data_IF_334374917105
#
_entry.id   IF_334374917105
#
_cell.length_a   1.000
_cell.length_b   1.000
_cell.length_c   1.000
_cell.angle_alpha   90.00
_cell.angle_beta   90.00
_cell.angle_gamma   90.00
#
_symmetry.space_group_name_H-M   'P 1'
#
loop_
_entity.id
_entity.type
_entity.pdbx_description
1 polymer ?
#
# COMPACT_ATOMS: atom_id res chain seq x y z
N UNK A 1 -14.90 17.20 8.21
CA UNK A 1 -14.48 16.41 7.28
C UNK A 1 -14.52 16.49 5.88
N UNK A 2 -13.43 15.94 5.52
CA UNK A 2 -13.54 16.46 3.59
C UNK A 2 -14.52 14.82 3.17
N UNK A 3 -14.65 13.88 3.84
CA UNK A 3 -15.15 12.87 3.72
C UNK A 3 -16.59 12.95 3.34
N UNK A 4 -17.50 13.82 4.27
CA UNK A 4 -19.07 14.05 3.88
C UNK A 4 -19.38 15.10 2.40
N UNK A 5 -18.33 15.77 2.12
CA UNK A 5 -18.19 16.10 0.57
C UNK A 5 -18.57 15.50 -0.71
N UNK A 6 -17.53 14.01 -0.14
CA UNK A 6 -17.70 12.99 -1.19
C UNK A 6 -18.83 12.34 -1.36
N UNK A 7 -19.13 11.47 -2.75
CA UNK A 7 -20.12 10.34 -2.66
C UNK A 7 -19.16 9.03 -2.17
N UNK A 8 -19.52 8.13 -0.85
CA UNK A 8 -18.82 6.68 -0.66
C UNK A 8 -20.04 6.40 -0.98
N UNK A 9 -19.64 5.08 -1.76
CA UNK A 9 -20.75 4.06 -1.63
C UNK A 9 -20.38 3.17 -0.29
N UNK A 10 -21.65 2.81 -0.18
CA UNK A 10 -21.99 1.52 0.95
C UNK A 10 -21.11 0.37 -0.01
N UNK A 11 -20.00 0.41 0.09
CA UNK A 11 -18.90 -1.24 -0.34
C UNK A 11 -18.79 -1.34 0.96
N UNK A 12 -18.78 -2.78 1.01
CA UNK A 12 -17.66 -3.23 2.00
C UNK A 12 -16.67 -2.94 1.92
N UNK A 13 -15.75 -2.82 3.21
CA UNK A 13 -14.60 -2.23 2.94
C UNK A 13 -13.22 -3.46 2.68
N UNK A 14 -13.34 -4.05 2.57
CA UNK A 14 -12.97 -5.68 2.25
C UNK A 14 -12.66 -6.30 0.42
N UNK A 15 -13.72 -5.35 -0.73
CA UNK A 15 -13.57 -5.09 -1.92
C UNK A 15 -12.33 -4.35 -2.40
N UNK A 16 -11.81 -3.06 -1.39
CA UNK A 16 -11.11 -2.18 -1.76
C UNK A 16 -9.65 -3.12 -1.40
N UNK A 17 -9.40 -3.57 -0.32
CA UNK A 17 -8.01 -4.62 0.22
C UNK A 17 -7.93 -5.65 -1.07
N UNK A 18 -9.48 -6.52 -1.91
CA UNK A 18 -8.87 -6.98 -2.43
C UNK A 18 -8.74 -6.67 -4.21
N UNK A 19 -9.29 -5.30 -4.16
CA UNK A 19 -8.64 -4.33 -5.22
C UNK A 19 -7.38 -4.26 -5.30
N UNK A 20 -6.85 -3.72 -4.32
CA UNK A 20 -5.48 -3.32 -4.20
C UNK A 20 -4.30 -4.40 -3.80
N UNK A 21 -4.82 -6.00 -3.64
CA UNK A 21 -4.12 -7.17 -3.93
C UNK A 21 -3.76 -7.39 -5.13
N UNK A 22 -4.92 -7.00 -5.90
CA UNK A 22 -5.59 -7.47 -7.65
C UNK A 22 -4.06 -6.50 -8.33
N UNK A 23 -4.24 -5.11 -8.34
CA UNK A 23 -2.95 -3.94 -8.50
C UNK A 23 -2.03 -4.45 -8.08
N UNK A 24 -1.64 -4.88 -6.90
CA UNK A 24 -0.59 -5.55 -6.72
C UNK A 24 0.30 -6.81 -7.14
N UNK A 25 -0.28 -7.33 -7.76
CA UNK A 25 -0.40 -8.58 -8.61
C UNK A 25 -0.04 -8.28 -9.83
N UNK A 26 -1.08 -7.58 -10.43
CA UNK A 26 -1.07 -6.37 -11.80
C UNK A 26 0.72 -5.96 -12.27
N UNK A 27 1.07 -5.12 -10.82
CA UNK A 27 2.52 -4.81 -10.82
C UNK A 27 3.66 -5.13 -10.96
N UNK A 28 3.65 -6.82 -10.71
CA UNK A 28 4.69 -8.16 -11.31
C UNK A 28 4.71 -7.51 -12.51
N UNK A 29 3.74 -7.57 -13.61
CA UNK A 29 3.46 -7.36 -14.76
C UNK A 29 4.13 -6.38 -15.50
N UNK A 30 4.36 -5.09 -15.04
CA UNK A 30 4.20 -3.95 -15.37
C UNK A 30 5.84 -3.89 -16.04
N UNK A 31 6.52 -2.89 -16.82
CA UNK A 31 7.33 -2.93 -17.32
C UNK A 31 7.53 -1.49 -17.61
N UNK A 32 6.41 -0.94 -17.73
CA UNK A 32 6.72 0.85 -18.04
C UNK A 32 6.84 1.05 -16.77
N UNK A 33 7.40 2.74 -16.15
CA UNK A 33 7.79 3.28 -14.89
C UNK A 33 6.54 4.15 -14.85
N UNK A 34 6.16 4.27 -15.86
CA UNK A 34 4.64 5.47 -15.74
C UNK A 34 3.89 4.36 -15.22
N UNK A 35 3.09 3.25 -15.71
CA UNK A 35 2.34 2.60 -15.07
C UNK A 35 2.50 1.60 -13.68
N UNK A 36 4.26 1.41 -13.35
CA UNK A 36 4.00 1.49 -12.06
C UNK A 36 4.22 2.42 -10.95
N UNK A 37 3.98 3.57 -11.63
CA UNK A 37 3.59 4.75 -10.48
C UNK A 37 2.24 4.81 -10.71
N UNK A 38 1.26 4.53 -11.74
CA UNK A 38 0.47 4.66 -11.79
C UNK A 38 -0.94 3.84 -11.16
N UNK A 39 0.04 2.55 -10.90
CA UNK A 39 -0.60 1.47 -10.37
C UNK A 39 -0.94 1.54 -8.45
N UNK A 40 0.62 2.06 -8.12
CA UNK A 40 1.27 2.42 -6.45
C UNK A 40 -0.27 3.91 -6.37
N UNK A 41 -0.24 4.79 -6.75
CA UNK A 41 -1.14 5.88 -6.71
C UNK A 41 -2.43 5.38 -6.71
N UNK A 42 -3.07 4.34 -7.39
CA UNK A 42 -4.61 3.87 -7.58
C UNK A 42 -4.73 2.66 -5.99
N UNK A 43 -3.58 1.81 -6.02
CA UNK A 43 -3.56 0.97 -4.84
C UNK A 43 -3.66 2.03 -3.78
N UNK A 44 -2.65 3.06 -3.53
CA UNK A 44 -3.28 4.24 -2.47
C UNK A 44 -4.15 5.13 -2.13
N UNK A 45 -5.13 5.41 -3.36
CA UNK A 45 -6.66 5.50 -3.21
C UNK A 45 -7.40 4.68 -3.28
N UNK A 46 -7.42 2.99 -2.96
CA UNK A 46 -8.22 2.47 -2.55
C UNK A 46 -8.31 1.94 -1.14
N UNK A 47 -6.97 2.40 -0.28
CA UNK A 47 -6.73 2.40 0.52
C UNK A 47 -7.49 2.79 1.23
N UNK A 48 -6.90 4.46 0.82
CA UNK A 48 -7.98 5.84 1.12
C UNK A 48 -9.30 5.04 1.13
N UNK A 49 -9.88 5.45 0.19
CA UNK A 49 -11.19 5.11 -0.01
C UNK A 49 -12.05 4.13 1.27
N UNK A 50 -11.38 3.24 1.59
CA UNK A 50 -11.04 1.58 2.43
C UNK A 50 -11.71 2.59 3.54
N UNK A 51 -10.95 3.33 4.15
CA UNK A 51 -10.47 3.87 5.27
C UNK A 51 -11.50 4.56 5.92
N UNK A 52 -11.74 5.79 4.29
CA UNK A 52 -12.74 6.88 4.53
C UNK A 52 -14.68 5.93 4.78
N UNK A 53 -14.49 5.15 3.94
CA UNK A 53 -15.52 4.38 3.80
C UNK A 53 -15.55 3.73 5.74
N UNK A 54 -14.92 2.92 5.70
CA UNK A 54 -15.12 2.24 7.45
C UNK A 54 -15.14 3.32 8.66
N UNK A 55 -14.49 4.71 8.46
CA UNK A 55 -14.93 5.37 9.29
C UNK A 55 -16.59 6.54 9.29
N UNK A 56 -17.30 6.43 8.01
CA UNK A 56 -18.21 6.65 7.54
C UNK A 56 -19.66 6.20 8.20
N UNK A 57 -19.11 4.87 7.57
CA UNK A 57 -20.49 3.86 8.32
C UNK A 57 -20.28 3.00 9.71
N UNK A 58 -18.52 3.51 10.55
CA UNK A 58 -18.69 3.11 11.94
C UNK A 58 -18.35 1.74 11.82
N UNK A 59 -17.61 0.72 10.44
CA UNK A 59 -17.38 -0.63 9.94
C UNK A 59 -15.97 -1.01 10.84
N UNK A 60 -15.48 -0.19 11.48
CA UNK A 60 -14.52 -0.55 12.49
C UNK A 60 -14.32 -1.90 13.43
N UNK A 61 -13.61 -2.77 12.48
CA UNK A 61 -13.80 -4.01 13.44
C UNK A 61 -12.31 -4.84 13.40
N UNK A 62 -11.92 -5.45 14.67
CA UNK A 62 -10.86 -5.66 14.96
C UNK A 62 -10.08 -6.61 14.42
N UNK A 63 -11.23 -7.44 13.76
CA UNK A 63 -10.62 -9.17 12.62
C UNK A 63 -10.04 -8.12 11.67
N UNK A 64 -11.08 -7.13 10.82
CA UNK A 64 -11.16 -6.21 9.67
C UNK A 64 -9.69 -5.25 9.86
N UNK A 65 -8.96 -5.06 10.77
CA UNK A 65 -7.89 -4.21 10.99
C UNK A 65 -6.96 -5.33 10.87
N UNK A 66 -6.85 -6.79 11.24
CA UNK A 66 -5.84 -7.58 11.30
C UNK A 66 -5.61 -8.21 9.55
N UNK A 67 -6.98 -8.42 8.95
CA UNK A 67 -7.11 -8.66 7.59
C UNK A 67 -6.75 -7.33 6.40
N UNK A 68 -6.94 -6.05 7.09
CA UNK A 68 -6.00 -5.05 5.98
C UNK A 68 -4.87 -4.98 6.14
N UNK A 69 -4.10 -4.82 7.94
CA UNK A 69 -2.55 -4.73 8.12
C UNK A 69 -2.03 -6.09 7.13
N UNK A 70 -2.46 -7.21 7.68
CA UNK A 70 -1.78 -8.35 6.41
C UNK A 70 -1.90 -8.14 5.17
N UNK A 71 -2.96 -7.61 4.29
CA UNK A 71 -2.86 -7.59 3.15
C UNK A 71 -2.32 -6.12 2.51
N UNK A 72 -1.86 -5.14 3.32
CA UNK A 72 -1.28 -4.41 3.09
C UNK A 72 0.24 -4.78 3.20
N UNK A 73 0.90 -5.66 4.07
CA UNK A 73 2.31 -6.12 3.98
C UNK A 73 2.34 -7.18 2.92
N UNK A 74 0.89 -7.88 2.21
CA UNK A 74 1.31 -8.73 1.16
C UNK A 74 1.67 -7.91 -0.21
N UNK A 75 0.76 -7.10 -0.03
CA UNK A 75 1.02 -6.19 -1.50
C UNK A 75 1.68 -5.08 -1.63
N UNK A 76 2.79 -4.71 -0.41
CA UNK A 76 3.98 -3.98 -0.16
C UNK A 76 5.22 -5.23 -0.71
N UNK A 77 4.77 -6.33 0.11
CA UNK A 77 5.60 -7.32 -0.51
C UNK A 77 6.17 -8.03 -2.18
N UNK A 78 4.77 -7.68 -2.51
CA UNK A 78 4.86 -7.72 -4.59
C UNK A 78 4.95 -7.17 -4.98
N UNK A 79 5.07 -6.01 -4.58
CA UNK A 79 5.57 -4.01 -5.23
C UNK A 79 7.02 -4.36 -5.14
N UNK A 80 7.33 -4.53 -4.60
CA UNK A 80 9.05 -4.81 -3.88
C UNK A 80 9.23 -6.09 -4.41
N UNK A 81 8.96 -6.79 -4.27
CA UNK A 81 9.44 -8.44 -4.74
C UNK A 81 9.59 -8.31 -6.82
N UNK A 82 8.80 -7.74 -7.14
CA UNK A 82 8.78 -6.99 -8.77
C UNK A 82 10.40 -6.53 -9.10
N UNK A 83 10.77 -6.02 -8.39
CA UNK A 83 11.93 -4.90 -8.31
C UNK A 83 12.96 -5.21 -7.71
N UNK A 84 13.45 -6.71 -7.48
CA UNK A 84 14.15 -7.35 -6.51
C UNK A 84 15.78 -7.52 -7.52
N UNK A 85 15.12 -6.96 -9.03
CA UNK A 85 16.49 -7.62 -9.48
C UNK A 85 17.15 -5.92 -9.48
N UNK A 86 16.37 -4.96 -9.15
CA UNK A 86 17.10 -3.60 -8.90
C UNK A 86 17.61 -3.00 -7.65
N UNK A 87 18.30 -2.28 -7.63
CA UNK A 87 19.07 -1.56 -6.14
C UNK A 87 18.05 -0.86 -5.54
N UNK A 88 17.25 -0.20 -5.89
CA UNK A 88 15.95 0.51 -5.50
C UNK A 88 15.28 -0.73 -4.46
N UNK A 89 14.78 -1.96 -5.38
CA UNK A 89 13.59 -2.43 -5.27
C UNK A 89 14.34 -3.51 -3.94
N UNK A 90 15.50 -4.07 -3.93
CA UNK A 90 16.47 -4.69 -2.81
C UNK A 90 16.39 -3.58 -1.42
N UNK A 91 16.91 -2.37 -1.56
CA UNK A 91 16.61 -1.35 -0.95
C UNK A 91 14.76 -1.71 0.12
N UNK A 92 14.49 -1.13 -0.92
CA UNK A 92 12.74 -1.35 -0.34
C UNK A 92 12.39 -2.63 0.00
N UNK A 93 12.79 -4.11 -0.44
CA UNK A 93 12.43 -5.25 0.10
C UNK A 93 12.92 -5.27 1.75
N UNK A 94 14.37 -4.56 2.07
CA UNK A 94 14.56 -4.90 3.37
C UNK A 94 13.94 -3.76 3.72
N UNK A 95 13.31 -2.74 3.66
CA UNK A 95 12.88 -1.76 4.40
C UNK A 95 11.24 -2.43 5.12
N UNK A 96 10.79 -3.09 3.84
CA UNK A 96 9.85 -3.65 3.98
C UNK A 96 9.86 -4.96 4.87
N UNK A 97 10.97 -5.77 5.11
CA UNK A 97 10.83 -6.51 5.99
C UNK A 97 10.59 -6.31 7.50
N UNK A 98 11.35 -4.89 8.05
CA UNK A 98 11.24 -4.30 8.98
C UNK A 98 10.05 -3.37 9.24
N UNK A 99 9.79 -3.17 8.38
CA UNK A 99 8.31 -2.32 8.16
C UNK A 99 6.93 -3.61 8.52
N UNK A 100 7.17 -4.67 8.29
CA UNK A 100 6.56 -5.99 8.38
C UNK A 100 6.81 -6.09 10.09
N UNK A 101 7.94 -6.08 10.51
CA UNK A 101 7.81 -6.82 11.63
C UNK A 101 7.40 -5.69 12.97
N UNK A 102 8.03 -4.45 12.41
CA UNK A 102 7.02 -3.14 13.11
C UNK A 102 5.44 -3.17 13.74
N UNK A 103 5.20 -3.33 12.28
CA UNK A 103 3.26 -3.29 12.03
C UNK A 103 3.01 -4.72 12.66
N UNK A 104 4.10 -5.70 12.98
CA UNK A 104 3.29 -6.95 14.03
C UNK A 104 3.35 -6.50 15.35
N UNK A 105 4.18 -5.75 15.49
CA UNK A 105 4.80 -5.04 16.94
C UNK A 105 3.68 -4.12 17.00
N UNK A 106 3.01 -3.06 16.33
CA UNK A 106 2.38 -2.30 16.65
C UNK A 106 1.03 -2.81 16.38
N UNK A 107 0.57 -4.33 16.02
CA UNK A 107 -0.96 -4.61 16.39
C UNK A 107 -0.75 -4.79 17.94
N UNK A 108 -0.05 -5.64 18.09
CA UNK A 108 0.43 -6.36 19.60
C UNK A 108 0.46 -5.13 20.77
N UNK A 109 1.36 -4.27 20.47
CA UNK A 109 1.21 -3.41 21.69
C UNK A 109 0.57 -2.15 21.59
N UNK A 110 -0.52 -2.11 20.40
CA UNK A 110 -1.23 -1.09 19.65
C UNK A 110 -0.54 0.44 19.93
N UNK A 111 0.59 0.47 19.40
CA UNK A 111 1.29 1.34 19.21
C UNK A 111 1.71 1.85 17.62
N UNK A 112 1.04 2.82 16.95
CA UNK A 112 1.10 3.03 15.50
C UNK A 112 2.77 2.98 15.15
N UNK A 113 2.94 2.08 14.60
CA UNK A 113 4.66 2.57 14.15
C UNK A 113 4.64 1.73 13.22
N UNK A 114 4.43 2.87 12.23
CA UNK A 114 4.29 2.19 10.43
C UNK A 114 5.00 3.14 9.27
N UNK A 115 5.99 2.71 8.67
CA UNK A 115 6.83 3.38 7.81
C UNK A 115 5.75 3.69 6.45
N UNK A 116 5.63 4.76 5.31
CA UNK A 116 4.82 5.16 4.26
C UNK A 116 5.50 4.34 3.27
N UNK A 117 6.24 3.60 2.93
CA UNK A 117 7.02 3.30 2.65
C UNK A 117 6.70 3.18 1.03
N UNK A 118 5.44 3.16 0.36
CA UNK A 118 4.77 2.82 -0.80
C UNK A 118 5.02 4.28 -1.08
N UNK A 119 4.68 5.57 -0.81
CA UNK A 119 4.71 7.13 -0.93
C UNK A 119 6.42 6.96 -1.20
N UNK A 120 7.35 6.90 -0.45
CA UNK A 120 9.07 7.26 -0.37
C UNK A 120 9.54 6.69 -1.73
N UNK A 121 8.45 5.22 -2.24
CA UNK A 121 8.83 4.60 -3.64
C UNK A 121 8.77 5.08 -4.69
N UNK A 122 7.30 5.57 -4.52
CA UNK A 122 7.17 6.69 -5.53
C UNK A 122 7.76 7.16 -6.04
N UNK A 123 8.47 7.98 -5.25
CA UNK A 123 9.56 9.38 -4.91
C UNK A 123 11.00 8.39 -5.44
N UNK A 124 11.59 7.62 -5.28
CA UNK A 124 12.31 6.97 -5.67
C UNK A 124 11.81 6.13 -7.37
N UNK A 125 10.79 5.71 -7.71
CA UNK A 125 10.53 5.54 -8.66
C UNK A 125 10.83 6.76 -10.00
N UNK A 126 10.13 7.75 -9.37
CA UNK A 126 9.92 8.76 -10.52
C UNK A 126 11.47 9.28 -10.45
N UNK A 127 12.33 9.39 -9.46
CA UNK A 127 13.91 9.79 -9.33
C UNK A 127 14.50 8.93 -10.68
N UNK A 128 14.43 7.23 -10.30
CA UNK A 128 15.05 6.50 -11.32
C UNK A 128 14.77 6.76 -12.83
N UNK A 129 13.59 6.95 -12.70
CA UNK A 129 12.59 7.49 -14.33
C UNK A 129 13.25 8.13 -14.89
N UNK A 130 13.74 9.40 -14.53
CA UNK A 130 14.44 10.62 -14.55
C UNK A 130 15.76 11.05 -14.39
N UNK A 131 16.31 9.59 -14.97
CA UNK A 131 17.80 9.42 -14.85
C UNK A 131 18.63 10.19 -13.74
N UNK A 132 17.52 10.54 -12.71
CA UNK A 132 18.72 10.57 -11.19
C UNK A 132 19.20 9.21 -10.75
N UNK A 133 20.47 8.89 -10.85
CA UNK A 133 21.21 8.28 -10.57
C UNK A 133 21.64 7.15 -11.75
N UNK A 134 22.06 7.05 -12.63
CA UNK A 134 23.04 6.77 -13.19
C UNK A 134 24.10 6.91 -13.25
#
# INVERSE_FOLDING_TARGET
MFEDRLFLPDLNPSYYHLLGLALSVLYLYARAPGLKIALIVVVLLADWFDGATARRYHRVRRAGYITDVVTDRASEAFLFAAEAGTVLGQIFFLLWMVNALLTFYSVYSNKHTSLPLRFVYIVGLIARGWGIGN
#
